data_IF_509858483960
#
_entry.id   IF_509858483960
#
_cell.length_a   1.000
_cell.length_b   1.000
_cell.length_c   1.000
_cell.angle_alpha   90.00
_cell.angle_beta   90.00
_cell.angle_gamma   90.00
#
_symmetry.space_group_name_H-M   'P 1'
#
loop_
_entity.id
_entity.type
_entity.pdbx_description
1 polymer ?
#
# COMPACT_ATOMS: atom_id res chain seq x y z
N UNK A 1 -9.49 48.95 -29.03
CA UNK A 1 -9.39 47.73 -28.35
C UNK A 1 -8.26 48.28 -27.32
N UNK A 2 -8.76 49.54 -26.79
CA UNK A 2 -7.96 50.67 -25.94
C UNK A 2 -8.80 50.62 -24.41
N UNK A 3 -9.74 49.96 -24.22
CA UNK A 3 -10.09 49.70 -22.89
C UNK A 3 -10.03 48.75 -21.96
N UNK A 4 -9.35 47.27 -22.81
CA UNK A 4 -8.63 46.55 -21.56
C UNK A 4 -7.35 46.83 -21.43
N UNK A 5 -6.44 47.70 -21.39
CA UNK A 5 -5.92 48.44 -20.44
C UNK A 5 -5.87 48.89 -19.23
N UNK A 6 -7.53 49.09 -19.15
CA UNK A 6 -7.84 49.75 -17.77
C UNK A 6 -8.50 48.96 -16.84
N UNK A 7 -8.33 47.63 -17.34
CA UNK A 7 -8.95 46.24 -16.70
C UNK A 7 -7.36 45.83 -15.62
N UNK A 8 -8.05 45.81 -14.18
CA UNK A 8 -7.14 45.48 -13.31
C UNK A 8 -6.54 43.92 -13.19
N UNK A 9 -6.12 43.56 -14.48
CA UNK A 9 -5.64 42.46 -14.80
C UNK A 9 -4.65 41.96 -13.69
N UNK A 10 -4.07 41.98 -13.15
CA UNK A 10 -3.24 41.68 -12.01
C UNK A 10 -4.20 41.39 -11.04
N UNK A 11 -5.17 41.93 -10.45
CA UNK A 11 -5.98 41.63 -9.43
C UNK A 11 -6.99 40.65 -9.97
N UNK A 12 -7.47 40.54 -11.34
CA UNK A 12 -8.33 39.63 -11.94
C UNK A 12 -7.85 38.12 -11.64
N UNK A 13 -6.98 38.42 -12.43
CA UNK A 13 -6.21 37.30 -12.97
C UNK A 13 -5.72 36.95 -11.33
N UNK A 14 -5.10 37.17 -10.15
CA UNK A 14 -4.82 36.72 -9.08
C UNK A 14 -6.09 36.41 -8.39
N UNK A 15 -7.25 36.66 -8.27
CA UNK A 15 -8.67 36.54 -7.89
C UNK A 15 -9.24 35.12 -8.66
N UNK A 16 -9.02 34.99 -9.56
CA UNK A 16 -9.26 34.27 -10.67
C UNK A 16 -8.36 32.71 -10.26
N UNK A 17 -6.67 32.72 -10.32
CA UNK A 17 -5.44 32.16 -9.99
C UNK A 17 -6.36 31.64 -8.01
N UNK A 18 -6.34 32.62 -7.50
CA UNK A 18 -7.19 32.35 -5.66
C UNK A 18 -8.28 31.13 -5.86
N UNK A 19 -9.34 32.06 -6.44
CA UNK A 19 -10.52 30.86 -6.41
C UNK A 19 -10.45 29.80 -7.62
N UNK A 20 -9.73 29.89 -7.89
CA UNK A 20 -9.23 28.06 -8.51
C UNK A 20 -7.86 27.41 -8.00
N UNK A 21 -7.56 27.99 -7.51
CA UNK A 21 -6.43 27.16 -6.06
C UNK A 21 -4.93 27.13 -7.08
N UNK A 22 -4.69 28.41 -8.29
CA UNK A 22 -3.49 28.47 -9.03
C UNK A 22 -2.65 28.97 -8.05
N UNK A 23 -2.84 29.36 -6.88
CA UNK A 23 -1.93 30.38 -6.45
C UNK A 23 -1.24 29.35 -5.05
N UNK A 24 -2.50 28.56 -4.53
CA UNK A 24 -1.98 27.15 -3.30
C UNK A 24 -1.50 25.74 -4.78
N UNK A 25 -0.47 25.74 -4.16
CA UNK A 25 0.51 24.79 -5.25
C UNK A 25 -0.42 23.46 -4.85
N UNK A 26 -0.31 22.94 -3.54
CA UNK A 26 -0.89 21.86 -3.07
C UNK A 26 -2.50 21.63 -3.00
N UNK A 27 -3.18 22.71 -3.74
CA UNK A 27 -5.03 22.76 -4.06
C UNK A 27 -4.55 22.50 -5.45
N UNK A 28 -3.89 22.81 -6.10
CA UNK A 28 -3.26 22.36 -7.60
C UNK A 28 -2.85 20.87 -7.99
N UNK A 29 -2.29 20.35 -7.01
CA UNK A 29 -1.71 19.17 -6.88
C UNK A 29 -3.22 17.85 -6.70
N UNK A 30 -3.79 18.36 -5.68
CA UNK A 30 -4.50 17.84 -5.33
C UNK A 30 -5.69 17.43 -6.08
N UNK A 31 -5.85 18.27 -7.23
CA UNK A 31 -6.43 18.17 -8.19
C UNK A 31 -5.71 17.41 -9.42
N UNK A 32 -4.93 17.27 -9.11
CA UNK A 32 -3.73 16.55 -10.32
C UNK A 32 -3.98 14.74 -9.41
N UNK A 33 -4.30 15.09 -8.78
CA UNK A 33 -3.74 13.51 -7.73
C UNK A 33 -4.90 12.54 -8.42
N UNK A 34 -6.03 12.61 -9.22
CA UNK A 34 -6.95 11.33 -10.58
C UNK A 34 -6.24 11.27 -11.16
N UNK A 35 -4.90 11.86 -11.67
CA UNK A 35 -4.01 11.69 -12.74
C UNK A 35 -2.60 10.66 -12.53
N UNK A 36 -2.50 10.80 -11.37
CA UNK A 36 -1.35 9.99 -10.69
C UNK A 36 -2.03 8.41 -9.46
N UNK A 37 -2.93 8.10 -10.08
CA UNK A 37 -3.09 7.01 -9.41
C UNK A 37 -2.12 5.79 -10.51
N UNK A 38 -1.37 4.96 -9.56
CA UNK A 38 -0.61 3.83 -9.86
C UNK A 38 -1.98 2.31 -10.41
N UNK A 39 -2.55 2.20 -10.18
CA UNK A 39 -3.46 1.36 -10.98
C UNK A 39 -4.43 1.29 -12.32
N UNK A 40 -3.93 2.83 -12.84
CA UNK A 40 -4.27 2.71 -13.95
C UNK A 40 -3.15 2.84 -15.38
N UNK A 41 -2.54 2.12 -14.82
CA UNK A 41 -1.18 2.53 -15.69
C UNK A 41 -1.49 0.64 -16.93
N UNK A 42 -1.72 0.79 -18.08
CA UNK A 42 -2.13 -0.40 -18.77
C UNK A 42 -1.73 0.31 -20.02
N UNK A 43 -0.23 -0.45 -20.68
CA UNK A 43 0.33 -0.49 -22.52
C UNK A 43 1.74 0.53 -22.70
N UNK A 44 2.29 0.50 -23.29
CA UNK A 44 4.03 0.97 -23.54
C UNK A 44 3.72 2.27 -23.88
N UNK A 45 3.17 2.85 -24.90
CA UNK A 45 2.39 4.26 -24.14
C UNK A 45 2.12 4.64 -22.78
N UNK A 46 2.08 3.46 -22.23
CA UNK A 46 2.39 3.71 -20.56
C UNK A 46 3.94 3.14 -19.62
N UNK A 47 4.83 2.81 -20.35
CA UNK A 47 5.68 2.98 -19.57
C UNK A 47 6.05 4.37 -20.09
N UNK A 48 5.75 5.22 -20.79
CA UNK A 48 5.81 7.12 -21.07
C UNK A 48 4.73 7.12 -19.66
N UNK A 49 3.25 6.65 -19.95
CA UNK A 49 2.57 7.21 -18.48
C UNK A 49 2.59 6.72 -17.17
N UNK A 50 3.24 5.96 -17.37
CA UNK A 50 3.64 5.10 -16.15
C UNK A 50 5.15 6.00 -15.56
N UNK A 51 5.85 6.50 -16.27
CA UNK A 51 6.82 7.69 -16.04
C UNK A 51 6.21 8.65 -15.84
N UNK A 52 5.57 9.43 -16.59
CA UNK A 52 5.01 10.51 -16.06
C UNK A 52 4.01 10.44 -14.68
N UNK A 53 3.38 9.43 -14.45
CA UNK A 53 3.22 9.15 -13.74
C UNK A 53 3.86 9.16 -12.13
N UNK A 54 4.80 8.48 -12.26
CA UNK A 54 6.00 8.21 -10.90
C UNK A 54 6.47 9.84 -10.94
N UNK A 55 6.62 10.37 -12.07
CA UNK A 55 7.08 11.63 -12.04
C UNK A 55 6.27 13.26 -11.14
N UNK A 56 4.82 12.64 -11.92
CA UNK A 56 4.20 13.45 -11.06
C UNK A 56 3.66 13.01 -9.27
N UNK A 57 3.65 12.19 -9.11
CA UNK A 57 3.87 11.56 -7.77
C UNK A 57 4.73 11.81 -7.51
N UNK A 58 6.00 11.91 -7.67
CA UNK A 58 7.08 12.39 -7.03
C UNK A 58 7.23 14.20 -6.66
N UNK A 59 6.38 15.11 -7.39
CA UNK A 59 6.79 16.28 -7.95
C UNK A 59 5.09 16.49 -6.70
N UNK A 60 4.56 15.68 -6.80
CA UNK A 60 3.23 15.94 -5.49
C UNK A 60 4.20 15.83 -4.02
N UNK A 61 4.92 14.94 -3.89
CA UNK A 61 5.24 14.33 -2.64
C UNK A 61 6.14 15.40 -2.08
N UNK A 62 7.24 15.79 -3.11
CA UNK A 62 8.27 16.85 -3.06
C UNK A 62 7.81 18.06 -2.50
N UNK A 63 6.27 18.72 -3.59
CA UNK A 63 5.63 19.61 -3.03
C UNK A 63 5.35 20.08 -1.18
N UNK A 64 4.41 18.92 -1.58
CA UNK A 64 3.44 18.55 0.17
C UNK A 64 4.40 18.79 1.24
N UNK A 65 5.38 17.52 0.72
CA UNK A 65 6.43 17.32 2.07
C UNK A 65 6.99 18.97 2.10
N UNK A 66 7.64 19.11 1.43
CA UNK A 66 8.33 20.31 1.40
C UNK A 66 7.40 21.37 2.08
N UNK A 67 6.92 21.61 1.82
CA UNK A 67 5.84 22.65 2.86
C UNK A 67 5.11 22.40 3.74
N UNK A 68 5.17 20.69 4.52
CA UNK A 68 4.91 21.14 5.68
C UNK A 68 5.92 20.19 6.33
N UNK A 69 6.91 20.35 6.39
CA UNK A 69 7.98 19.79 7.07
C UNK A 69 8.12 19.99 8.87
N UNK A 70 7.13 19.98 9.17
CA UNK A 70 6.44 20.25 11.00
C UNK A 70 5.56 18.73 11.02
N UNK A 71 5.20 18.18 10.15
CA UNK A 71 4.33 17.29 9.99
C UNK A 71 5.44 16.12 10.67
N UNK A 72 4.47 15.27 11.13
CA UNK A 72 5.09 13.76 10.93
C UNK A 72 4.69 13.13 10.07
N UNK A 73 5.55 12.65 9.39
CA UNK A 73 6.03 11.97 8.07
C UNK A 73 5.77 10.38 8.54
N UNK A 74 5.76 9.73 7.40
CA UNK A 74 5.74 8.03 7.11
C UNK A 74 7.61 8.02 6.87
N UNK A 75 8.21 6.95 7.96
CA UNK A 75 9.56 6.26 8.16
C UNK A 75 10.64 6.42 7.29
N UNK A 76 9.80 6.76 5.61
CA UNK A 76 10.80 6.42 4.59
C UNK A 76 10.91 8.08 4.13
N UNK A 77 10.05 9.31 4.40
CA UNK A 77 9.90 10.81 4.26
C UNK A 77 11.17 10.81 5.74
N UNK A 78 11.14 10.67 6.90
CA UNK A 78 11.83 10.82 8.04
C UNK A 78 13.38 10.56 7.89
N UNK A 79 13.53 9.22 7.42
CA UNK A 79 14.81 9.19 7.01
C UNK A 79 15.42 10.01 6.01
N UNK A 80 14.58 10.27 4.76
CA UNK A 80 15.51 11.41 4.03
C UNK A 80 15.63 13.33 4.94
N UNK A 81 15.15 13.29 5.88
CA UNK A 81 15.81 13.94 6.76
C UNK A 81 17.11 13.96 7.77
N UNK A 82 16.77 12.81 7.81
CA UNK A 82 17.95 12.79 8.86
C UNK A 82 19.55 12.32 7.97
N UNK A 83 20.33 13.42 8.16
CA UNK A 83 21.80 13.33 7.56
C UNK A 83 22.70 11.76 7.54
N UNK A 84 22.46 11.54 9.08
CA UNK A 84 23.49 10.08 9.23
C UNK A 84 22.59 8.81 8.57
N UNK A 85 21.29 9.18 7.76
CA UNK A 85 20.53 7.73 7.18
C UNK A 85 21.29 8.15 5.31
N UNK A 86 21.39 6.91 5.16
CA UNK A 86 21.94 6.06 3.81
C UNK A 86 20.80 7.34 2.70
N UNK A 87 19.46 7.23 3.27
CA UNK A 87 18.33 7.55 1.78
C UNK A 87 18.20 9.01 2.61
N UNK A 88 19.13 9.60 3.21
CA UNK A 88 19.60 11.49 3.34
C UNK A 88 19.72 11.96 2.08
N UNK A 89 18.27 12.96 1.84
CA UNK A 89 18.51 13.43 0.66
C UNK A 89 18.88 15.56 1.01
N UNK A 90 19.70 16.24 0.98
CA UNK A 90 19.43 17.47 0.99
C UNK A 90 18.46 18.13 0.26
N UNK A 91 18.28 19.22 0.81
CA UNK A 91 16.54 19.67 0.96
C UNK A 91 16.95 21.01 -0.38
N UNK A 92 18.40 21.40 -1.11
CA UNK A 92 18.81 21.78 -1.77
C UNK A 92 18.12 21.14 -3.11
N UNK A 93 18.43 19.51 -3.03
CA UNK A 93 18.61 18.57 -4.24
C UNK A 93 16.80 17.53 -4.19
N UNK A 94 16.16 17.93 -3.05
CA UNK A 94 15.32 16.89 -3.24
C UNK A 94 13.81 17.49 -4.27
N UNK A 95 14.11 16.98 -5.35
CA UNK A 95 13.11 17.93 -6.78
C UNK A 95 12.09 16.64 -6.69
N UNK A 96 12.22 15.53 -6.51
CA UNK A 96 11.27 14.36 -6.02
C UNK A 96 11.39 13.57 -4.51
N UNK A 97 10.17 13.65 -3.43
CA UNK A 97 10.23 12.70 -2.63
C UNK A 97 9.63 11.45 -2.92
N UNK A 98 10.86 10.29 -2.69
CA UNK A 98 10.02 9.09 -3.81
C UNK A 98 10.74 8.14 -2.52
N UNK A 99 9.67 7.21 -2.58
CA UNK A 99 10.24 5.86 -1.38
C UNK A 99 11.16 5.20 -2.18
N UNK A 100 12.35 5.45 -2.87
CA UNK A 100 13.71 4.52 -2.82
C UNK A 100 14.10 3.07 -2.68
N UNK A 101 13.92 3.08 -1.21
CA UNK A 101 14.02 2.17 -0.12
C UNK A 101 12.80 1.34 -0.43
N UNK A 102 12.15 1.53 -1.48
CA UNK A 102 10.92 0.73 -1.34
C UNK A 102 10.78 -0.75 -1.03
N UNK A 103 9.67 -1.34 -0.50
CA UNK A 103 10.34 -2.67 -0.10
C UNK A 103 10.42 -2.98 1.53
N UNK A 104 10.56 -2.41 2.13
CA UNK A 104 10.23 -2.05 3.63
C UNK A 104 8.92 -1.67 4.29
N UNK A 105 7.78 -2.14 3.62
CA UNK A 105 6.73 -2.72 4.11
C UNK A 105 6.75 -4.12 3.80
N UNK A 106 5.69 -4.80 4.98
CA UNK A 106 5.20 -5.86 5.15
C UNK A 106 3.87 -5.63 4.60
N UNK A 107 3.08 -7.13 3.65
CA UNK A 107 2.00 -7.27 3.63
C UNK A 107 1.42 -7.93 4.76
N UNK A 108 -0.07 -7.44 4.85
CA UNK A 108 -0.67 -8.54 5.92
C UNK A 108 -2.21 -8.75 4.83
N UNK A 109 -2.85 -9.94 5.35
CA UNK A 109 -3.89 -10.16 4.35
C UNK A 109 -4.78 -11.61 4.88
N UNK A 110 -5.77 -11.73 4.04
CA UNK A 110 -6.34 -13.23 4.07
C UNK A 110 -6.04 -14.01 2.85
N UNK A 111 -6.34 -15.20 2.59
CA UNK A 111 -5.90 -15.92 1.90
C UNK A 111 -8.01 -15.65 0.63
N UNK A 112 -7.39 -15.12 -0.75
CA UNK A 112 -8.57 -15.02 -1.63
C UNK A 112 -9.23 -13.46 -1.02
N UNK A 113 -8.42 -13.04 -0.48
CA UNK A 113 -8.84 -11.25 -0.19
C UNK A 113 -8.33 -10.38 -1.41
N UNK A 114 -8.54 -9.56 -2.05
CA UNK A 114 -7.52 -8.70 -2.80
C UNK A 114 -7.23 -7.54 -2.08
N UNK A 115 -7.75 -7.32 -1.39
CA UNK A 115 -7.47 -6.06 -0.04
C UNK A 115 -6.12 -6.42 0.51
N UNK A 116 -5.16 -6.03 0.62
CA UNK A 116 -3.70 -6.11 1.35
C UNK A 116 -2.79 -5.37 1.95
N UNK A 117 -3.24 -4.71 2.86
CA UNK A 117 -2.85 -4.07 3.31
C UNK A 117 -1.43 -3.90 4.24
N UNK A 118 -0.98 -2.96 4.31
CA UNK A 118 0.90 -2.96 4.56
C UNK A 118 0.95 -2.08 5.95
N UNK A 119 1.66 -2.72 6.31
CA UNK A 119 2.43 -1.98 7.60
C UNK A 119 4.01 -1.60 7.17
N UNK A 120 4.53 -0.70 7.60
CA UNK A 120 5.96 -0.15 7.73
C UNK A 120 6.91 -0.38 8.74
N UNK A 121 8.00 -0.05 8.46
CA UNK A 121 8.90 -0.86 9.85
C UNK A 121 9.38 0.18 10.93
N UNK A 122 7.75 1.31 11.09
CA UNK A 122 7.58 1.53 11.82
C UNK A 122 5.94 2.06 12.99
N UNK A 123 5.52 0.83 12.06
CA UNK A 123 4.15 0.48 12.65
C UNK A 123 3.07 1.27 11.94
N UNK A 124 3.00 2.00 10.81
CA UNK A 124 2.11 2.91 10.05
C UNK A 124 1.38 1.89 9.23
N UNK A 125 0.21 1.39 9.90
CA UNK A 125 -1.04 0.62 9.19
C UNK A 125 -1.40 1.45 7.77
N UNK A 126 -1.54 0.83 6.27
CA UNK A 126 -2.12 1.22 5.54
C UNK A 126 -3.06 0.23 5.03
N UNK A 127 -4.63 0.56 5.28
CA UNK A 127 -5.27 -0.41 5.35
C UNK A 127 -6.16 -0.81 3.74
N UNK A 128 -6.04 0.28 2.91
CA UNK A 128 -5.95 0.48 1.52
C UNK A 128 -4.83 0.55 0.76
N UNK A 129 -5.44 -0.06 -0.53
CA UNK A 129 -4.28 0.09 -1.10
C UNK A 129 -4.38 1.89 -2.09
N UNK A 130 -3.28 2.30 -1.86
CA UNK A 130 -2.79 3.87 -1.98
C UNK A 130 -3.40 4.26 -1.26
N UNK A 131 -4.03 4.00 0.19
CA UNK A 131 -5.41 4.63 0.94
C UNK A 131 -3.98 5.59 2.07
N UNK A 132 -5.27 5.94 3.10
CA UNK A 132 -4.82 7.17 3.95
C UNK A 132 -3.85 5.78 4.82
N UNK A 133 -3.35 6.05 6.02
CA UNK A 133 -2.64 5.48 7.31
C UNK A 133 -2.76 6.11 8.55
N UNK A 134 -3.07 4.98 9.58
CA UNK A 134 -3.40 5.15 10.75
C UNK A 134 -1.85 4.98 11.35
N UNK A 135 -1.92 5.75 12.14
CA UNK A 135 -0.19 5.83 13.26
C UNK A 135 -0.94 5.60 14.55
N UNK A 136 0.01 5.25 15.68
CA UNK A 136 0.36 5.10 17.03
C UNK A 136 1.42 5.68 17.50
N UNK A 137 0.76 6.87 18.56
CA UNK A 137 1.80 7.39 19.05
C UNK A 137 1.88 7.85 20.44
N UNK A 138 2.50 7.93 21.58
CA UNK A 138 2.05 8.47 22.92
C UNK A 138 2.76 9.38 23.16
N UNK A 139 1.88 9.98 23.83
CA UNK A 139 2.39 11.97 24.37
C UNK A 139 2.16 11.97 26.15
N UNK A 140 2.68 11.82 26.52
CA UNK A 140 3.16 11.90 27.97
C UNK A 140 2.80 13.62 28.61
N UNK A 141 1.84 13.67 29.33
CA UNK A 141 1.34 14.83 30.41
C UNK A 141 2.73 15.43 30.68
N UNK A 142 3.70 15.23 30.54
CA UNK A 142 4.98 16.04 30.93
C UNK A 142 5.57 16.85 28.95
N UNK A 143 4.42 16.34 28.42
CA UNK A 143 5.46 16.85 26.74
C UNK A 143 6.07 15.89 26.12
N UNK A 144 6.72 15.25 26.70
CA UNK A 144 7.30 14.22 26.05
C UNK A 144 6.47 13.53 24.98
N UNK A 145 6.88 12.51 23.89
CA UNK A 145 6.38 12.46 22.74
C UNK A 145 6.78 11.05 21.97
N UNK A 146 6.28 10.11 22.03
CA UNK A 146 7.16 9.45 20.95
C UNK A 146 6.23 8.59 19.88
N UNK A 147 6.98 9.03 18.77
CA UNK A 147 6.35 9.15 17.51
C UNK A 147 7.38 7.91 16.65
N UNK A 148 7.11 6.70 16.54
CA UNK A 148 7.22 5.56 15.97
C UNK A 148 8.16 5.87 14.84
N UNK A 149 7.54 6.64 13.49
CA UNK A 149 8.30 7.07 12.74
C UNK A 149 9.68 8.16 12.66
N UNK A 150 10.08 8.32 14.46
CA UNK A 150 11.16 9.65 14.43
C UNK A 150 11.96 8.51 15.18
N UNK A 151 11.55 7.37 15.78
CA UNK A 151 12.57 6.27 16.82
C UNK A 151 13.69 5.47 16.45
N UNK A 152 14.24 6.22 16.62
CA UNK A 152 15.82 5.04 16.18
C UNK A 152 15.82 3.43 16.91
N UNK A 153 15.09 3.33 17.80
CA UNK A 153 15.17 1.98 18.58
C UNK A 153 13.95 1.35 18.23
N UNK A 154 13.01 1.68 17.17
CA UNK A 154 11.94 0.95 16.73
C UNK A 154 12.17 -0.84 16.26
N UNK A 155 12.02 -1.57 16.92
CA UNK A 155 12.29 -2.96 16.47
C UNK A 155 10.54 -4.01 15.69
N UNK A 156 10.74 -4.76 14.63
CA UNK A 156 10.01 -4.98 14.17
C UNK A 156 9.82 -6.06 13.55
N UNK A 157 9.20 -7.24 14.42
CA UNK A 157 9.30 -8.73 13.24
C UNK A 157 7.56 -9.38 12.76
N UNK A 158 7.73 -10.30 12.30
CA UNK A 158 6.43 -10.70 11.66
C UNK A 158 6.38 -11.96 12.43
N UNK A 159 5.13 -12.08 13.12
CA UNK A 159 4.08 -13.63 13.60
C UNK A 159 3.46 -13.98 12.42
N UNK A 160 3.82 -15.53 11.74
CA UNK A 160 3.02 -16.31 11.11
C UNK A 160 1.66 -17.10 11.25
N UNK A 161 1.55 -17.26 12.86
CA UNK A 161 0.56 -17.74 13.24
C UNK A 161 -0.89 -17.30 12.82
N UNK A 162 -1.83 -18.36 12.26
CA UNK A 162 -3.13 -18.08 12.02
C UNK A 162 -3.24 -16.68 10.72
N UNK A 163 -1.94 -16.27 10.12
CA UNK A 163 -1.86 -15.92 8.82
C UNK A 163 -0.72 -14.52 9.41
N UNK A 164 -0.41 -13.61 8.52
CA UNK A 164 0.92 -12.89 8.90
C UNK A 164 0.51 -11.33 9.32
N UNK A 165 1.03 -11.85 10.82
CA UNK A 165 0.92 -10.43 11.61
C UNK A 165 2.26 -9.97 11.79
N UNK A 166 2.25 -8.65 11.51
CA UNK A 166 3.15 -7.80 12.21
C UNK A 166 3.22 -7.04 13.35
N UNK A 167 4.04 -6.96 14.13
CA UNK A 167 4.63 -6.61 15.77
C UNK A 167 5.46 -5.53 15.66
N UNK A 168 5.19 -4.19 15.86
CA UNK A 168 6.43 -3.39 15.84
C UNK A 168 6.28 -2.86 17.29
N UNK A 169 7.66 -2.97 17.91
CA UNK A 169 7.80 -1.94 19.29
C UNK A 169 8.82 -0.77 19.18
N UNK A 170 8.39 0.23 19.97
CA UNK A 170 9.11 1.24 20.16
C UNK A 170 9.09 2.10 21.17
N UNK A 171 10.30 2.03 21.95
CA UNK A 171 10.91 2.25 23.18
C UNK A 171 11.65 3.99 22.99
N UNK A 172 11.07 4.88 24.03
CA UNK A 172 11.92 6.49 23.88
C UNK A 172 11.56 6.99 25.31
N UNK A 173 12.15 7.29 26.12
CA UNK A 173 12.32 7.52 27.29
C UNK A 173 11.19 7.52 28.44
N UNK A 174 11.07 6.04 28.35
CA UNK A 174 10.12 5.66 29.73
C UNK A 174 8.55 5.45 29.00
N UNK A 175 8.42 5.71 27.76
CA UNK A 175 7.46 5.69 26.62
C UNK A 175 7.69 4.13 26.14
N UNK A 176 6.77 3.23 26.05
CA UNK A 176 7.19 1.81 25.72
C UNK A 176 5.48 1.82 24.43
N UNK A 177 5.68 1.42 23.40
CA UNK A 177 4.19 1.44 22.23
C UNK A 177 4.75 -0.22 21.70
N UNK A 178 3.70 -0.72 21.88
CA UNK A 178 3.68 -1.90 20.81
C UNK A 178 2.34 -1.81 19.65
N UNK A 179 2.76 -1.68 18.75
CA UNK A 179 1.59 -2.38 17.78
C UNK A 179 1.60 -3.61 16.96
N UNK A 180 0.50 -4.14 17.13
CA UNK A 180 0.17 -5.57 16.19
C UNK A 180 -0.79 -5.58 15.00
N UNK A 181 -0.50 -5.43 14.29
CA UNK A 181 -1.22 -5.64 13.03
C UNK A 181 -1.50 -6.82 12.29
N UNK A 182 -3.04 -6.98 11.81
CA UNK A 182 -3.13 -8.57 10.77
C UNK A 182 -4.23 -8.09 9.82
N UNK A 183 -4.94 -9.13 9.51
CA UNK A 183 -5.86 -9.19 8.57
C UNK A 183 -7.09 -10.54 9.60
N UNK A 184 -8.02 -10.26 10.07
CA UNK A 184 -8.96 -11.47 10.53
C UNK A 184 -10.01 -11.52 9.69
N UNK A 185 -10.67 -12.59 9.96
CA UNK A 185 -12.06 -12.99 9.82
C UNK A 185 -13.14 -12.85 10.54
N UNK A 186 -13.94 -12.19 10.28
CA UNK A 186 -15.42 -11.27 11.43
C UNK A 186 -16.72 -11.36 10.32
N UNK A 187 -17.77 -12.07 10.95
CA UNK A 187 -18.80 -12.74 10.21
C UNK A 187 -18.49 -12.89 8.81
N UNK A 188 -17.32 -13.55 8.77
CA UNK A 188 -16.83 -13.97 7.35
C UNK A 188 -16.38 -12.85 6.56
N UNK A 189 -16.31 -12.25 6.80
CA UNK A 189 -15.51 -10.81 6.42
C UNK A 189 -14.28 -10.56 6.78
N UNK A 190 -13.71 -9.86 5.83
CA UNK A 190 -11.81 -9.82 6.21
C UNK A 190 -12.24 -7.66 6.97
N UNK A 191 -11.19 -7.97 8.28
CA UNK A 191 -11.26 -6.77 8.91
C UNK A 191 -9.85 -6.50 9.26
N UNK A 192 -9.49 -5.26 8.69
CA UNK A 192 -7.93 -5.28 9.16
C UNK A 192 -7.76 -4.52 10.76
N UNK A 193 -6.99 -5.75 11.17
CA UNK A 193 -7.49 -5.55 13.00
C UNK A 193 -5.79 -4.84 13.26
N UNK A 194 -5.65 -3.88 13.94
CA UNK A 194 -4.28 -3.35 14.56
C UNK A 194 -4.59 -3.07 16.33
N UNK A 195 -3.87 -3.70 17.59
CA UNK A 195 -3.45 -3.90 18.53
C UNK A 195 -2.98 -2.68 18.99
N UNK A 196 -2.89 -1.58 19.67
CA UNK A 196 -2.31 -1.11 20.27
C UNK A 196 -2.09 -0.93 21.66
N UNK A 197 -1.02 -1.32 22.37
CA UNK A 197 -0.31 -1.63 23.59
C UNK A 197 0.59 -0.16 24.14
N UNK A 198 0.57 0.39 24.96
CA UNK A 198 1.08 1.57 25.45
C UNK A 198 1.25 1.40 27.16
N UNK A 199 2.26 2.12 27.30
CA UNK A 199 3.23 2.07 28.60
C UNK A 199 3.88 3.56 28.99
N UNK A 200 3.69 4.21 29.77
CA UNK A 200 4.29 5.17 30.24
C UNK A 200 4.61 5.61 31.72
N UNK A 201 5.66 5.83 31.80
CA UNK A 201 6.09 6.13 33.20
C UNK A 201 5.38 7.04 34.14
N UNK A 202 4.48 8.25 33.13
CA UNK A 202 3.59 9.03 33.74
C UNK A 202 2.91 9.18 33.18
N UNK A 203 1.20 9.67 33.35
CA UNK A 203 0.27 9.55 33.04
C UNK A 203 0.32 10.32 31.60
N UNK A 204 -0.31 9.95 30.60
CA UNK A 204 -0.99 10.49 29.04
C UNK A 204 -1.39 10.40 28.39
N UNK A 205 -1.58 10.10 26.94
CA UNK A 205 -2.49 9.57 25.90
C UNK A 205 -1.89 8.85 24.99
N UNK A 206 -2.56 7.64 24.89
CA UNK A 206 -2.47 7.04 23.31
C UNK A 206 -3.05 7.74 22.59
N UNK A 207 -1.60 7.78 21.29
CA UNK A 207 -2.91 8.61 20.38
C UNK A 207 -3.16 7.93 19.10
N UNK A 208 -3.99 7.54 18.64
CA UNK A 208 -4.27 7.63 17.12
C UNK A 208 -4.11 8.62 16.07
N UNK A 209 -3.55 8.48 14.96
CA UNK A 209 -3.89 9.66 14.13
C UNK A 209 -4.15 9.30 12.38
N UNK A 210 -4.74 9.89 11.81
CA UNK A 210 -5.11 9.64 10.82
C UNK A 210 -4.50 10.10 9.96
N UNK A 211 -3.59 9.34 9.05
CA UNK A 211 -2.48 10.36 7.86
C UNK A 211 -2.79 10.52 6.10
N UNK A 212 -2.60 11.68 5.81
CA UNK A 212 -3.12 11.81 4.25
C UNK A 212 -1.71 11.39 3.97
N UNK A 213 -1.23 10.16 3.82
CA UNK A 213 0.25 9.41 3.42
C UNK A 213 0.18 8.29 3.41
N UNK A 214 1.36 7.50 2.54
CA UNK A 214 1.03 6.04 3.30
C UNK A 214 2.44 5.75 2.52
N UNK A 215 3.17 4.35 3.02
CA UNK A 215 4.44 4.29 2.65
C UNK A 215 4.87 4.76 1.00
N UNK A 216 4.21 5.08 -0.14
CA UNK A 216 4.47 5.41 -1.62
C UNK A 216 4.40 6.59 -1.75
N UNK A 217 3.53 7.20 -0.56
CA UNK A 217 3.68 8.65 -0.85
C UNK A 217 2.32 9.50 -0.15
N UNK A 218 1.81 10.71 -0.75
CA UNK A 218 0.77 11.34 -0.17
C UNK A 218 -0.47 10.17 -0.93
N UNK A 219 -1.68 10.34 0.03
CA UNK A 219 -2.57 9.79 0.05
C UNK A 219 -3.61 10.93 0.29
N UNK A 220 -4.80 11.09 -0.13
CA UNK A 220 -5.97 12.45 0.25
C UNK A 220 -6.83 12.13 1.24
N UNK A 221 -6.93 12.83 2.23
CA UNK A 221 -8.26 12.58 2.70
C UNK A 221 -8.53 14.04 2.63
N UNK A 222 -10.52 13.71 2.35
CA UNK A 222 -10.68 15.13 2.65
C UNK A 222 -12.10 15.64 3.49
N UNK A 223 -12.11 14.65 3.84
CA UNK A 223 -13.62 14.17 5.68
C UNK A 223 -13.24 13.63 6.45
N UNK A 224 -13.01 13.48 7.31
CA UNK A 224 -13.10 12.80 8.65
C UNK A 224 -14.12 13.45 9.22
N UNK A 225 -15.03 12.15 10.16
CA UNK A 225 -16.51 12.79 11.59
C UNK A 225 -15.99 11.70 12.14
N UNK A 226 -16.03 12.40 13.54
CA UNK A 226 -15.95 11.07 14.84
C UNK A 226 -17.55 10.75 15.11
N UNK A 227 -17.91 9.49 15.20
CA UNK A 227 -19.33 9.38 15.20
C UNK A 227 -19.74 9.83 16.77
N UNK A 228 -20.76 9.82 17.07
CA UNK A 228 -21.41 10.51 18.30
C UNK A 228 -20.94 9.52 19.40
N UNK A 229 -20.87 8.15 19.27
CA UNK A 229 -20.34 7.71 20.27
C UNK A 229 -18.50 7.72 20.61
N UNK A 230 -18.25 8.49 19.80
CA UNK A 230 -16.49 8.52 20.09
C UNK A 230 -15.63 7.53 19.47
N UNK A 231 -16.49 6.19 19.16
CA UNK A 231 -15.58 4.94 18.79
C UNK A 231 -15.35 4.94 17.49
N UNK A 232 -15.72 5.43 16.71
CA UNK A 232 -15.58 5.38 15.13
C UNK A 232 -15.56 6.53 14.21
N UNK A 233 -14.25 6.62 12.97
CA UNK A 233 -14.25 7.12 12.01
C UNK A 233 -15.14 7.06 10.73
N UNK A 234 -15.64 8.26 10.36
CA UNK A 234 -15.84 7.66 8.61
C UNK A 234 -14.88 8.91 7.92
N UNK A 235 -14.73 8.71 7.21
CA UNK A 235 -13.44 8.94 6.20
C UNK A 235 -14.00 9.17 4.98
N UNK A 236 -14.15 10.14 4.25
CA UNK A 236 -14.57 10.71 3.29
C UNK A 236 -16.18 10.00 2.76
N UNK A 237 -16.75 9.86 3.76
CA UNK A 237 -18.53 9.39 3.62
C UNK A 237 -17.99 7.74 3.33
N UNK A 238 -17.25 6.90 3.37
CA UNK A 238 -17.36 5.76 2.74
C UNK A 238 -16.47 4.25 3.45
N UNK A 239 -15.28 4.83 4.18
CA UNK A 239 -14.29 4.44 5.40
C UNK A 239 -14.61 4.45 6.10
N UNK A 240 -14.46 3.28 7.30
CA UNK A 240 -15.06 3.86 8.97
C UNK A 240 -13.50 2.68 9.84
N UNK A 241 -13.35 3.40 10.73
CA UNK A 241 -12.26 3.33 11.75
C UNK A 241 -13.02 2.63 12.72
N UNK A 242 -13.15 1.92 13.34
CA UNK A 242 -13.64 1.56 14.77
C UNK A 242 -12.60 1.04 16.01
N UNK A 243 -13.42 1.88 17.13
CA UNK A 243 -12.60 1.79 18.28
C UNK A 243 -12.89 1.32 19.24
N UNK A 244 -11.92 0.33 19.73
CA UNK A 244 -12.76 -0.67 20.85
C UNK A 244 -13.41 -0.01 22.23
N UNK A 245 -12.74 1.53 22.64
CA UNK A 245 -13.44 2.05 23.14
C UNK A 245 -13.63 3.80 23.05
N UNK A 246 -14.35 4.41 23.47
CA UNK A 246 -14.63 5.62 22.84
C UNK A 246 -13.15 6.67 23.15
N UNK A 247 -13.01 7.41 22.27
CA UNK A 247 -12.21 8.76 22.53
C UNK A 247 -12.57 9.35 23.64
N UNK A 248 -11.32 9.99 24.50
CA UNK A 248 -11.61 11.03 25.11
C UNK A 248 -11.83 12.09 24.84
N UNK A 249 -10.78 12.96 23.63
CA UNK A 249 -10.25 13.45 22.97
C UNK A 249 -10.31 13.51 21.60
N UNK A 250 -10.66 14.53 20.60
CA UNK A 250 -10.25 14.34 19.41
C UNK A 250 -9.86 15.91 18.90
N UNK A 251 -9.08 15.62 17.81
CA UNK A 251 -8.28 16.88 17.35
C UNK A 251 -8.70 16.59 15.77
N UNK A 252 -8.78 17.59 15.00
CA UNK A 252 -8.20 17.34 13.20
C UNK A 252 -7.87 19.01 13.39
N UNK A 253 -7.28 18.72 12.17
CA UNK A 253 -6.47 19.45 11.62
C UNK A 253 -6.35 19.56 9.83
N UNK A 254 -5.33 20.49 9.45
CA UNK A 254 -5.19 20.50 7.94
C UNK A 254 -3.72 21.43 7.64
N UNK A 255 -3.15 20.95 6.14
CA UNK A 255 -2.33 21.60 5.92
C UNK A 255 -1.71 23.36 6.22
N UNK A 256 -2.90 23.81 6.35
CA UNK A 256 -3.07 25.51 6.62
C UNK A 256 -2.70 26.11 8.16
N UNK A 257 -3.35 24.75 8.89
CA UNK A 257 -3.14 25.50 10.03
C UNK A 257 -2.22 24.31 11.22
N UNK A 258 -1.51 23.68 10.32
CA UNK A 258 -0.54 22.39 10.08
C UNK A 258 -0.96 21.17 10.73
N UNK A 259 0.59 20.56 11.04
CA UNK A 259 -0.21 18.83 11.95
C UNK A 259 -0.80 19.27 12.97
N UNK A 260 -1.86 17.89 12.97
CA UNK A 260 -2.89 17.64 14.29
C UNK A 260 -2.29 17.41 15.34
N UNK A 261 -0.68 17.02 15.16
CA UNK A 261 0.44 16.86 16.26
C UNK A 261 0.31 17.91 17.09
N UNK A 262 0.35 19.19 16.84
CA UNK A 262 0.38 20.69 17.34
C UNK A 262 -0.65 21.03 18.00
N UNK A 263 -1.72 20.11 18.02
CA UNK A 263 -2.75 20.49 18.77
C UNK A 263 -3.48 19.47 19.84
N UNK A 264 -2.45 18.56 19.53
CA UNK A 264 -2.83 17.46 20.80
C UNK A 264 -3.27 18.09 22.32
N UNK A 265 -2.90 19.36 22.37
CA UNK A 265 -2.83 19.93 24.10
C UNK A 265 -3.47 20.96 24.17
N UNK A 266 -4.54 20.89 22.73
CA UNK A 266 -5.68 22.01 22.73
C UNK A 266 -6.77 21.79 23.87
N UNK A 267 -7.05 22.52 24.51
CA UNK A 267 -8.31 21.77 25.57
C UNK A 267 -10.05 21.82 24.43
N UNK A 268 -9.98 22.37 23.13
CA UNK A 268 -11.36 22.10 22.45
C UNK A 268 -11.42 21.18 21.28
N UNK A 269 -12.36 20.51 22.00
CA UNK A 269 -12.24 19.08 21.20
C UNK A 269 -13.20 19.15 19.85
N UNK A 270 -12.84 18.84 18.44
CA UNK A 270 -13.32 18.44 17.19
C UNK A 270 -13.52 17.46 16.82
N UNK A 271 -14.45 17.18 16.53
CA UNK A 271 -15.33 16.05 16.35
C UNK A 271 -15.47 15.67 14.29
N UNK A 272 -15.81 16.63 13.58
CA UNK A 272 -15.48 16.91 12.38
C UNK A 272 -14.12 18.00 11.48
N UNK A 273 -13.64 17.53 10.55
CA UNK A 273 -12.50 18.07 9.08
C UNK A 273 -12.98 17.73 8.21
N UNK A 274 -12.70 19.26 7.34
CA UNK A 274 -12.54 18.93 6.01
C UNK A 274 -11.46 19.87 5.64
N UNK A 275 -11.26 19.41 3.76
CA UNK A 275 -9.83 19.85 3.28
C UNK A 275 -10.18 19.41 1.86
N UNK A 276 -10.60 20.74 1.02
CA UNK A 276 -10.77 21.17 -0.27
C UNK A 276 -9.59 20.43 -1.13
N UNK A 277 -8.40 20.25 -0.72
CA UNK A 277 -6.72 20.22 -1.17
C UNK A 277 -6.58 18.78 -0.49
N UNK A 278 -7.65 17.56 0.50
CA UNK A 278 -7.32 16.10 0.63
C UNK A 278 -6.65 16.09 1.78
N UNK A 279 -6.12 17.09 2.24
CA UNK A 279 -4.69 17.38 3.65
C UNK A 279 -5.28 17.47 4.80
N UNK A 280 -6.49 16.67 5.14
CA UNK A 280 -6.73 16.17 6.38
C UNK A 280 -6.11 15.30 6.87
N UNK A 281 -5.74 15.56 8.68
CA UNK A 281 -5.05 15.03 9.59
C UNK A 281 -6.26 15.28 11.34
N UNK A 282 -6.21 13.72 11.57
CA UNK A 282 -7.20 13.70 13.01
C UNK A 282 -6.89 12.91 13.83
N UNK A 283 -6.62 12.98 15.11
CA UNK A 283 -6.35 12.32 16.26
C UNK A 283 -6.88 11.95 17.71
N UNK A 284 -7.46 10.56 17.41
CA UNK A 284 -8.10 9.95 18.57
C UNK A 284 -7.62 9.80 20.24
N UNK A 285 -7.96 10.52 20.56
CA UNK A 285 -6.83 10.27 22.46
C UNK A 285 -7.62 9.46 23.41
N UNK A 286 -6.75 8.36 23.89
CA UNK A 286 -7.09 7.53 24.89
C UNK A 286 -6.48 7.51 25.62
N UNK A 287 -7.02 8.00 27.54
CA UNK A 287 -5.89 8.17 28.73
C UNK A 287 -4.85 6.70 28.90
N UNK A 288 -3.72 6.87 29.26
CA UNK A 288 -3.39 6.08 29.66
C UNK A 288 -2.59 6.73 31.09
N UNK A 289 -2.61 5.79 32.31
CA UNK A 289 -2.18 6.09 33.44
C UNK A 289 -0.77 5.62 34.11
N UNK A 290 -0.56 6.32 34.86
CA UNK A 290 1.28 6.36 34.66
C UNK A 290 1.58 4.55 35.34
N UNK A 291 2.66 4.00 34.60
CA UNK A 291 2.92 2.75 35.15
C UNK A 291 1.90 1.16 34.77
N UNK A 292 0.52 1.97 34.38
CA UNK A 292 0.02 0.65 33.65
C UNK A 292 0.25 0.44 32.32
N UNK A 293 -0.33 -0.35 31.67
CA UNK A 293 -0.54 -0.85 29.93
C UNK A 293 -1.86 -0.55 29.95
N UNK A 294 -2.36 -0.14 29.00
CA UNK A 294 -3.35 0.81 28.46
C UNK A 294 -3.26 -0.59 26.69
N UNK A 295 -4.54 -0.82 26.43
CA UNK A 295 -4.88 -1.70 25.36
C UNK A 295 -5.94 -1.02 24.49
N UNK A 296 -5.75 -0.66 23.17
CA UNK A 296 -6.69 -0.16 22.39
C UNK A 296 -6.76 -1.44 21.30
N UNK A 297 -8.05 -1.64 20.08
CA UNK A 297 -7.86 -2.16 19.01
C UNK A 297 -8.44 -1.66 18.40
N UNK A 298 -8.28 -0.90 17.16
CA UNK A 298 -8.97 -0.53 15.91
C UNK A 298 -9.21 -1.74 14.99
N UNK A 299 -10.79 -1.52 14.27
CA UNK A 299 -10.66 -2.53 13.44
C UNK A 299 -10.99 -1.32 11.95
N UNK A 300 -10.76 -1.76 10.96
CA UNK A 300 -11.16 -1.46 9.42
C UNK A 300 -11.90 -2.57 8.64
N UNK A 301 -13.50 -2.64 8.02
CA UNK A 301 -13.55 -3.28 7.14
C UNK A 301 -12.78 -3.08 5.87
N UNK A 302 -12.70 -4.21 5.40
CA UNK A 302 -11.93 -4.26 3.97
C UNK A 302 -12.68 -4.70 3.28
N UNK A 303 -13.84 -5.32 3.19
CA UNK A 303 -14.84 -5.56 2.37
C UNK A 303 -15.87 -5.28 2.61
N UNK A 304 -16.91 -4.05 1.85
CA UNK A 304 -18.01 -4.30 1.48
C UNK A 304 -19.37 -5.51 2.08
N UNK A 305 -20.55 -4.87 2.87
CA UNK A 305 -21.49 -6.07 2.79
C UNK A 305 -21.84 -6.96 1.47
N UNK A 306 -21.36 -6.53 0.61
CA UNK A 306 -22.31 -7.52 -0.55
C UNK A 306 -21.38 -8.39 -1.31
N UNK A 307 -19.91 -8.10 -0.43
CA UNK A 307 -18.65 -9.23 -1.01
C UNK A 307 -19.52 -10.68 -0.60
N UNK A 308 -18.21 -11.35 -1.14
CA UNK A 308 -18.40 -13.26 -0.85
C UNK A 308 -18.26 -13.62 0.45
N UNK A 309 -18.50 -14.39 1.25
CA UNK A 309 -18.34 -14.66 2.93
C UNK A 309 -16.78 -15.42 2.58
N UNK A 310 -15.69 -14.91 3.89
CA UNK A 310 -14.69 -15.83 3.69
C UNK A 310 -14.87 -16.97 4.63
N UNK A 311 -13.93 -17.93 4.45
CA UNK A 311 -14.20 -18.79 5.49
C UNK A 311 -13.04 -18.75 6.61
N UNK A 312 -13.50 -19.16 7.84
CA UNK A 312 -12.71 -18.74 9.10
C UNK A 312 -11.42 -19.44 9.06
N UNK A 313 -11.38 -20.79 8.46
CA UNK A 313 -10.30 -21.81 8.41
C UNK A 313 -9.02 -21.21 7.17
N UNK A 314 -9.57 -20.23 7.05
CA UNK A 314 -8.68 -19.42 5.37
C UNK A 314 -7.49 -19.95 4.95
N UNK A 315 -6.38 -19.49 6.13
CA UNK A 315 -5.14 -20.06 5.96
C UNK A 315 -4.62 -21.39 6.13
N UNK A 316 -5.83 -22.19 7.39
CA UNK A 316 -5.27 -23.39 7.15
C UNK A 316 -5.50 -24.24 6.06
N UNK A 317 -6.61 -23.94 5.37
CA UNK A 317 -6.96 -24.30 3.88
C UNK A 317 -6.09 -24.08 2.91
N UNK A 318 -5.79 -22.58 2.78
CA UNK A 318 -4.74 -22.15 1.69
C UNK A 318 -3.26 -22.98 1.50
N UNK A 319 -2.96 -23.39 2.72
CA UNK A 319 -1.74 -24.32 2.90
C UNK A 319 -1.77 -25.47 2.89
N UNK A 320 -3.12 -26.34 3.02
CA UNK A 320 -3.50 -27.59 2.86
C UNK A 320 -2.63 -28.41 1.88
N UNK A 321 -2.04 -29.46 2.27
CA UNK A 321 -0.91 -29.91 1.45
C UNK A 321 0.27 -29.53 0.76
N UNK A 322 1.00 -28.54 1.60
CA UNK A 322 1.60 -27.24 1.18
C UNK A 322 3.32 -28.19 0.98
N UNK A 323 4.25 -28.54 0.93
CA UNK A 323 5.42 -29.15 0.70
C UNK A 323 6.30 -28.88 2.34
N UNK A 324 6.31 -29.61 3.14
CA UNK A 324 7.26 -28.96 4.27
C UNK A 324 8.39 -29.14 4.45
N UNK A 325 9.11 -28.20 4.77
CA UNK A 325 10.34 -28.03 5.03
C UNK A 325 10.57 -28.00 6.27
N UNK A 326 11.55 -28.60 6.89
CA UNK A 326 12.10 -29.03 8.16
C UNK A 326 13.33 -28.32 8.45
N UNK A 327 13.86 -27.81 8.73
CA UNK A 327 15.20 -26.97 8.44
C UNK A 327 15.70 -26.63 10.24
N UNK A 328 16.76 -27.30 10.55
CA UNK A 328 17.38 -26.88 12.16
C UNK A 328 17.64 -25.43 12.35
N UNK A 329 18.14 -24.48 11.31
CA UNK A 329 18.16 -23.12 11.54
C UNK A 329 16.64 -22.69 11.33
N UNK A 330 15.98 -21.67 12.31
CA UNK A 330 14.68 -21.66 12.80
C UNK A 330 14.51 -20.28 11.70
N UNK A 331 15.86 -19.21 10.90
CA UNK A 331 15.52 -18.09 10.42
C UNK A 331 14.99 -18.89 8.98
N UNK A 332 15.77 -19.82 8.32
CA UNK A 332 15.47 -20.44 7.07
C UNK A 332 13.82 -20.89 7.11
N UNK A 333 13.70 -21.93 8.28
CA UNK A 333 12.14 -22.05 8.57
C UNK A 333 11.40 -20.92 8.18
N UNK A 334 11.30 -20.38 8.92
CA UNK A 334 10.63 -18.90 9.07
C UNK A 334 10.56 -18.44 8.22
N UNK A 335 11.71 -17.48 7.20
CA UNK A 335 12.03 -17.44 6.16
C UNK A 335 10.36 -18.38 4.59
N UNK A 336 10.67 -19.59 4.55
CA UNK A 336 10.61 -20.76 3.62
C UNK A 336 8.84 -20.37 4.29
N UNK A 337 7.91 -20.34 5.70
CA UNK A 337 6.61 -20.29 5.86
C UNK A 337 6.16 -18.61 5.29
N UNK A 338 7.60 -17.93 5.34
CA UNK A 338 6.87 -16.51 5.41
C UNK A 338 6.64 -16.23 3.88
N UNK A 339 7.67 -17.25 2.99
CA UNK A 339 7.21 -16.84 1.42
C UNK A 339 6.71 -17.76 0.85
N UNK A 340 5.82 -18.86 1.68
CA UNK A 340 4.53 -19.67 1.44
C UNK A 340 3.47 -18.76 1.94
N UNK A 341 3.13 -18.03 2.81
CA UNK A 341 2.46 -16.69 2.89
C UNK A 341 2.44 -15.73 1.98
N UNK A 342 3.75 -15.59 1.78
CA UNK A 342 3.45 -13.93 0.43
C UNK A 342 3.23 -15.10 -0.93
N UNK A 343 2.84 -15.89 -1.14
CA UNK A 343 2.58 -16.64 -2.57
C UNK A 343 0.52 -16.93 -2.29
N UNK A 344 0.46 -17.23 -1.32
CA UNK A 344 -0.90 -17.31 -1.04
C UNK A 344 -1.24 -15.89 -0.89
N UNK A 345 -0.96 -14.84 -0.49
CA UNK A 345 -1.47 -13.69 -0.55
C UNK A 345 -1.58 -12.94 -2.00
N UNK A 346 -0.40 -12.88 -2.80
CA UNK A 346 -0.12 -12.73 -3.80
C UNK A 346 -1.06 -12.91 -5.23
N UNK A 347 -1.71 -14.66 -4.54
CA UNK A 347 -2.65 -15.40 -5.64
C UNK A 347 -3.95 -15.33 -5.15
N UNK A 348 -5.03 -14.27 -5.30
CA UNK A 348 -6.04 -14.23 -4.68
C UNK A 348 -7.02 -15.27 -5.76
N UNK A 349 -7.14 -14.68 -6.47
CA UNK A 349 -8.10 -14.72 -7.61
C UNK A 349 -6.67 -14.88 -9.10
N UNK A 350 -6.33 -13.94 -9.38
CA UNK A 350 -5.16 -13.33 -10.18
C UNK A 350 -3.77 -13.48 -9.23
N UNK A 351 -2.49 -13.38 -9.92
CA UNK A 351 -1.51 -13.42 -9.47
C UNK A 351 -0.81 -11.90 -9.53
N UNK A 352 0.02 -11.65 -8.66
CA UNK A 352 0.27 -10.17 -8.14
C UNK A 352 2.10 -10.48 -8.01
N UNK A 353 2.74 -10.01 -8.44
CA UNK A 353 4.18 -9.14 -8.18
C UNK A 353 4.20 -8.58 -6.99
N UNK A 354 3.68 -7.91 -6.48
CA UNK A 354 3.71 -7.04 -5.14
C UNK A 354 2.47 -6.65 -4.67
N UNK A 355 1.84 -6.55 -3.49
CA UNK A 355 0.77 -5.65 -2.72
C UNK A 355 0.69 -4.35 -2.91
N UNK A 356 1.51 -3.67 -4.12
CA UNK A 356 1.14 -2.03 -3.98
C UNK A 356 1.38 -1.61 -5.70
N UNK A 357 2.73 -0.96 -5.85
CA UNK A 357 3.46 -0.53 -7.44
C UNK A 357 3.26 -1.73 -8.41
N UNK A 358 3.16 -3.29 -8.02
CA UNK A 358 3.09 -4.00 -9.01
C UNK A 358 1.80 -5.01 -8.87
N UNK A 359 0.57 -4.45 -7.94
CA UNK A 359 -0.66 -5.38 -7.63
C UNK A 359 -1.27 -5.43 -9.15
N UNK A 360 -0.67 -5.74 -9.91
CA UNK A 360 -1.01 -5.76 -11.63
C UNK A 360 -1.02 -7.45 -12.20
N UNK A 361 -1.61 -8.03 -13.02
CA UNK A 361 -1.36 -9.07 -13.83
C UNK A 361 -0.12 -8.95 -14.86
N UNK A 362 1.53 -9.48 -14.70
CA UNK A 362 1.65 -9.87 -16.13
C UNK A 362 1.83 -11.27 -16.18
N UNK A 363 2.22 -12.29 -17.01
CA UNK A 363 2.33 -13.54 -17.30
C UNK A 363 3.62 -13.93 -17.24
N UNK A 364 4.42 -12.93 -17.16
CA UNK A 364 6.21 -13.37 -16.53
C UNK A 364 6.26 -13.68 -15.21
N UNK A 365 5.88 -12.72 -14.55
CA UNK A 365 5.78 -12.87 -13.61
C UNK A 365 4.45 -13.88 -12.45
N UNK A 366 3.86 -13.84 -13.48
CA UNK A 366 2.53 -15.17 -12.96
C UNK A 366 3.18 -16.36 -13.28
N UNK A 367 4.32 -16.71 -14.31
CA UNK A 367 4.26 -17.86 -14.76
C UNK A 367 5.55 -18.60 -13.83
N UNK A 368 6.03 -17.43 -13.43
CA UNK A 368 7.50 -17.84 -11.86
C UNK A 368 6.58 -17.89 -10.51
N UNK A 369 5.69 -17.34 -10.01
CA UNK A 369 4.64 -17.29 -9.09
C UNK A 369 4.02 -18.47 -9.20
N UNK A 370 3.15 -18.98 -10.60
CA UNK A 370 2.63 -20.00 -10.29
C UNK A 370 3.49 -21.55 -10.66
N UNK A 371 4.85 -21.25 -10.79
CA UNK A 371 6.16 -22.48 -10.93
C UNK A 371 6.41 -22.72 -9.51
N UNK A 372 6.56 -21.12 -8.74
CA UNK A 372 6.72 -21.77 -6.97
C UNK A 372 5.87 -21.99 -6.35
N UNK A 373 4.32 -21.92 -6.65
CA UNK A 373 3.17 -22.64 -6.14
C UNK A 373 3.33 -23.75 -6.08
N UNK A 374 3.68 -24.31 -7.71
CA UNK A 374 3.36 -25.82 -8.10
C UNK A 374 4.53 -26.42 -7.15
N UNK A 375 5.98 -25.80 -7.13
CA UNK A 375 7.25 -26.62 -6.47
C UNK A 375 6.84 -26.61 -4.79
N UNK A 376 6.01 -25.76 -4.33
CA UNK A 376 5.47 -25.72 -2.75
C UNK A 376 4.31 -26.38 -2.31
N UNK A 377 3.77 -27.17 -3.49
CA UNK A 377 2.84 -28.15 -3.58
C UNK A 377 1.27 -27.65 -3.13
N UNK A 378 1.25 -26.21 -3.99
CA UNK A 378 -0.26 -25.48 -3.74
C UNK A 378 -0.76 -25.53 -5.17
N UNK A 379 -0.74 -26.85 -5.72
CA UNK A 379 -1.48 -27.30 -7.06
C UNK A 379 -2.73 -26.63 -7.62
N UNK A 380 -3.71 -26.91 -6.52
CA UNK A 380 -5.11 -26.12 -6.71
C UNK A 380 -4.98 -24.70 -6.87
N UNK A 381 -4.25 -23.92 -6.52
CA UNK A 381 -4.34 -22.54 -6.53
C UNK A 381 -3.49 -22.02 -7.84
N UNK A 382 -1.83 -23.24 -8.19
CA UNK A 382 -1.34 -22.88 -9.64
C UNK A 382 -2.36 -22.81 -10.40
N UNK A 383 -3.50 -24.59 -10.94
CA UNK A 383 -4.10 -24.71 -11.26
C UNK A 383 -5.43 -23.42 -11.58
N UNK A 384 -5.98 -22.65 -10.67
CA UNK A 384 -6.90 -21.28 -10.50
C UNK A 384 -6.66 -20.12 -11.36
N UNK A 385 -4.97 -20.23 -11.27
CA UNK A 385 -4.49 -18.81 -11.91
C UNK A 385 -4.33 -19.16 -13.21
N UNK A 386 -3.93 -20.04 -13.55
CA UNK A 386 -4.05 -20.35 -15.02
C UNK A 386 -5.08 -20.86 -15.99
N UNK A 387 -6.52 -20.89 -15.26
CA UNK A 387 -7.70 -20.72 -15.92
C UNK A 387 -7.91 -19.44 -15.92
N UNK A 388 -6.97 -18.63 -15.62
CA UNK A 388 -7.59 -16.95 -16.12
C UNK A 388 -6.29 -16.92 -17.54
N UNK A 389 -5.50 -17.37 -17.84
CA UNK A 389 -4.70 -17.19 -18.95
C UNK A 389 -5.33 -17.17 -20.58
N UNK A 390 -6.44 -18.22 -21.02
CA UNK A 390 -6.98 -17.76 -21.90
C UNK A 390 -7.47 -16.92 -22.38
N UNK A 391 -8.09 -16.54 -21.16
CA UNK A 391 -9.24 -14.75 -21.36
C UNK A 391 -8.28 -13.97 -21.90
N UNK A 392 -6.83 -13.89 -21.73
CA UNK A 392 -6.22 -12.47 -22.03
C UNK A 392 -5.40 -13.03 -23.21
N UNK A 393 -5.75 -14.07 -24.17
CA UNK A 393 -4.89 -13.97 -25.17
C UNK A 393 -5.94 -13.46 -26.38
N UNK A 394 -5.33 -12.80 -26.97
CA UNK A 394 -5.65 -12.20 -28.55
C UNK A 394 -5.77 -12.98 -29.47
N UNK A 395 -6.63 -12.87 -30.26
CA UNK A 395 -7.06 -13.57 -31.29
C UNK A 395 -6.27 -14.38 -32.57
N UNK A 396 -5.12 -13.00 -32.27
CA UNK A 396 -4.10 -13.53 -33.04
C UNK A 396 -2.99 -14.61 -32.86
N UNK A 397 -3.39 -14.99 -31.40
CA UNK A 397 -2.43 -16.02 -30.40
C UNK A 397 -1.33 -15.24 -29.62
N UNK A 398 -1.53 -14.15 -29.63
CA UNK A 398 -0.56 -13.77 -28.59
C UNK A 398 -0.81 -13.26 -27.42
N UNK A 399 -0.24 -14.10 -26.25
CA UNK A 399 -0.68 -13.18 -24.84
C UNK A 399 -0.33 -12.38 -24.52
N UNK A 400 -1.33 -11.67 -24.00
CA UNK A 400 -0.74 -10.02 -23.82
C UNK A 400 -1.31 -9.76 -22.27
N UNK A 401 -0.72 -9.54 -21.28
CA UNK A 401 -0.89 -8.39 -20.22
C UNK A 401 -0.73 -6.99 -20.59
N UNK A 402 0.56 -6.24 -21.25
CA UNK A 402 0.86 -5.13 -21.84
C UNK A 402 1.87 -5.01 -22.94
N UNK A 403 1.29 -4.24 -23.36
CA UNK A 403 2.17 -3.94 -24.86
C UNK A 403 4.15 -4.28 -24.89
N UNK A 404 4.76 -5.01 -25.82
CA UNK A 404 5.98 -4.90 -25.37
C UNK A 404 6.88 -6.15 -24.32
N UNK A 405 5.64 -6.97 -23.96
CA UNK A 405 5.88 -8.21 -23.11
C UNK A 405 6.05 -9.46 -23.98
N UNK A 406 7.10 -9.00 -25.08
CA UNK A 406 7.51 -10.27 -26.19
C UNK A 406 7.60 -11.53 -25.46
N UNK A 407 8.36 -12.13 -24.56
CA UNK A 407 7.97 -13.22 -23.86
C UNK A 407 6.90 -13.85 -23.02
N UNK A 408 5.90 -13.45 -22.86
CA UNK A 408 4.51 -13.53 -22.61
C UNK A 408 4.21 -15.26 -22.94
N UNK A 409 4.43 -15.37 -24.37
CA UNK A 409 4.09 -16.59 -24.72
C UNK A 409 4.93 -17.28 -24.62
N UNK A 410 6.16 -17.33 -24.40
CA UNK A 410 7.18 -18.38 -23.88
C UNK A 410 7.09 -18.62 -22.79
N UNK A 411 6.54 -17.87 -21.60
CA UNK A 411 6.62 -17.90 -20.18
C UNK A 411 5.20 -18.61 -20.20
N UNK A 412 4.34 -18.61 -20.68
CA UNK A 412 2.92 -19.58 -21.06
C UNK A 412 2.69 -21.06 -21.11
N UNK A 413 3.27 -21.15 -22.33
CA UNK A 413 3.62 -22.50 -22.83
C UNK A 413 4.43 -23.26 -21.97
N UNK A 414 5.83 -22.64 -21.30
CA UNK A 414 6.63 -23.14 -20.39
C UNK A 414 6.13 -23.44 -18.97
N UNK A 415 4.84 -22.56 -18.45
CA UNK A 415 4.50 -22.55 -17.35
C UNK A 415 3.04 -23.75 -17.40
N UNK A 416 2.85 -24.10 -18.44
CA UNK A 416 2.16 -24.49 -18.78
C UNK A 416 2.30 -26.47 -18.94
N UNK A 417 3.82 -26.67 -19.61
CA UNK A 417 4.32 -27.58 -19.18
C UNK A 417 4.92 -28.48 -18.19
N UNK A 418 4.98 -26.98 -17.33
CA UNK A 418 5.20 -27.39 -15.85
C UNK A 418 4.49 -27.83 -14.71
N UNK A 419 3.35 -27.28 -15.37
CA UNK A 419 2.07 -27.56 -14.28
C UNK A 419 1.93 -29.15 -14.79
N UNK A 420 2.23 -29.93 -16.33
CA UNK A 420 2.29 -31.34 -16.00
C UNK A 420 2.90 -32.09 -16.11
N UNK A 421 3.91 -31.31 -15.86
CA UNK A 421 5.39 -32.44 -15.47
C UNK A 421 5.47 -32.36 -13.86
N UNK A 422 5.14 -31.79 -13.61
CA UNK A 422 5.31 -31.57 -11.62
C UNK A 422 3.82 -32.57 -10.80
N UNK A 423 2.69 -32.03 -12.01
CA UNK A 423 1.09 -32.72 -11.45
C UNK A 423 1.01 -33.85 -12.01
N UNK A 424 1.45 -34.14 -13.14
CA UNK A 424 1.16 -35.65 -13.95
C UNK A 424 -0.52 -35.23 -14.61
N UNK A 425 -1.01 -33.81 -13.93
CA UNK A 425 -2.75 -33.91 -14.39
C UNK A 425 -2.48 -33.20 -16.21
N UNK A 426 -3.51 -34.13 -16.73
CA UNK A 426 -3.54 -33.61 -18.28
C UNK A 426 -3.81 -31.93 -18.08
N UNK A 427 -3.72 -31.32 -19.31
CA UNK A 427 -3.89 -29.49 -19.50
C UNK A 427 -5.19 -29.72 -20.00
N UNK A 428 -6.13 -28.57 -19.35
CA UNK A 428 -7.32 -28.87 -19.56
C UNK A 428 -7.69 -28.13 -21.16
N UNK A 429 -8.50 -28.55 -21.86
CA UNK A 429 -8.78 -28.32 -23.35
C UNK A 429 -8.71 -27.15 -23.68
N UNK A 430 -9.32 -26.09 -23.05
CA UNK A 430 -8.87 -24.65 -23.05
C UNK A 430 -7.52 -24.02 -23.55
N UNK A 431 -6.56 -24.88 -22.29
CA UNK A 431 -5.35 -24.65 -22.10
C UNK A 431 -4.58 -25.09 -23.52
N UNK A 432 -4.99 -26.30 -23.63
CA UNK A 432 -4.27 -26.70 -25.21
C UNK A 432 -4.85 -26.31 -26.02
N UNK A 433 -5.81 -25.56 -26.38
CA UNK A 433 -6.41 -24.44 -27.58
C UNK A 433 -5.46 -23.02 -27.57
N UNK A 434 -5.33 -22.76 -26.83
CA UNK A 434 -4.53 -21.70 -26.16
C UNK A 434 -2.84 -21.62 -26.52
N UNK A 435 -2.29 -22.85 -26.02
CA UNK A 435 -0.86 -23.29 -26.02
C UNK A 435 -1.01 -23.37 -27.29
N UNK A 436 -1.72 -24.22 -28.64
CA UNK A 436 -1.51 -24.20 -29.78
C UNK A 436 -1.32 -23.13 -30.56
N UNK A 437 -2.38 -21.98 -30.27
CA UNK A 437 -2.22 -20.95 -30.62
C UNK A 437 -1.50 -19.62 -30.31
N UNK A 438 -0.88 -19.72 -28.83
CA UNK A 438 0.70 -19.47 -28.73
C UNK A 438 1.73 -19.66 -29.49
N UNK A 439 1.85 -21.09 -29.31
CA UNK A 439 3.01 -21.87 -30.41
C UNK A 439 3.12 -21.43 -31.44
N UNK A 440 1.74 -21.26 -32.47
CA UNK A 440 1.95 -20.91 -33.50
C UNK A 440 2.16 -19.44 -34.57
N UNK A 441 1.91 -18.86 -33.13
CA UNK A 441 2.27 -17.22 -33.04
C UNK A 441 3.53 -16.85 -32.96
N UNK A 442 4.81 -17.48 -31.84
CA UNK A 442 5.84 -17.46 -32.34
C UNK A 442 6.56 -18.25 -33.43
N UNK A 443 6.52 -19.33 -34.01
CA UNK A 443 6.71 -19.50 -35.25
C UNK A 443 6.04 -18.97 -36.43
N UNK A 444 5.04 -18.09 -36.39
CA UNK A 444 5.07 -17.14 -37.99
C UNK A 444 6.16 -15.86 -37.33
N UNK A 445 5.97 -15.49 -36.02
CA UNK A 445 7.24 -14.35 -35.62
C UNK A 445 8.43 -14.56 -35.92
N UNK A 446 8.92 -15.91 -35.79
CA UNK A 446 9.86 -16.59 -35.94
C UNK A 446 10.94 -16.71 -37.21
N UNK A 447 9.60 -16.97 -38.07
CA UNK A 447 9.87 -18.35 -39.58
C UNK A 447 9.68 -16.29 -40.57
N UNK A 448 9.06 -15.61 -40.82
CA UNK A 448 8.83 -14.33 -40.87
C UNK A 448 9.74 -13.38 -41.24
N UNK A 449 11.07 -13.29 -40.29
CA UNK A 449 11.75 -13.05 -40.33
C UNK A 449 11.52 -11.64 -39.65
N UNK A 450 10.11 -11.15 -39.80
CA UNK A 450 10.01 -10.31 -39.32
C UNK A 450 9.82 -9.77 -37.96
N UNK A 451 11.06 -10.05 -37.10
CA UNK A 451 10.98 -9.08 -35.99
C UNK A 451 10.90 -7.50 -36.06
N UNK A 452 9.86 -7.17 -35.87
CA UNK A 452 9.57 -5.86 -35.83
C UNK A 452 10.53 -5.22 -34.74
N UNK A 453 11.39 -4.62 -35.44
CA UNK A 453 12.79 -4.26 -33.92
C UNK A 453 11.92 -3.47 -33.32
N UNK A 454 11.75 -3.90 -32.02
CA UNK A 454 11.14 -3.25 -30.93
C UNK A 454 12.32 -1.85 -30.88
N UNK A 455 11.50 -0.36 -31.33
CA UNK A 455 12.30 0.77 -31.03
C UNK A 455 13.52 0.72 -29.91
N UNK A 456 15.02 0.85 -30.64
CA UNK A 456 15.82 0.63 -30.49
C UNK A 456 16.06 1.50 -28.99
N UNK A 457 15.51 1.11 -27.70
CA UNK A 457 15.84 1.81 -26.51
C UNK A 457 17.13 2.25 -26.55
N UNK A 458 17.49 3.16 -26.50
CA UNK A 458 18.83 4.33 -26.46
C UNK A 458 19.59 3.53 -25.77
N UNK A 459 19.71 2.70 -24.42
CA UNK A 459 20.18 2.42 -23.32
C UNK A 459 20.58 0.64 -23.77
N UNK A 460 20.31 -0.04 -24.85
CA UNK A 460 20.12 -1.23 -25.06
C UNK A 460 21.93 -1.53 -25.41
N UNK A 461 22.50 -2.42 -24.24
CA UNK A 461 24.00 -2.80 -24.50
C UNK A 461 23.62 -3.53 -25.96
N UNK A 462 24.54 -3.37 -26.98
CA UNK A 462 24.80 -4.04 -28.15
C UNK A 462 25.22 -5.80 -27.65
N UNK A 463 24.67 -6.95 -27.60
CA UNK A 463 25.48 -7.74 -27.26
C UNK A 463 25.84 -8.34 -28.85
#
# INVERSE_FOLDING_TARGET
MSWMKWLPWRYLVKRVAHRHGFLDPIALLGKLHSFAQPSEVGEPIELLRAGVVFHARGLINSRVIQHNLDWVWPYWVERQFDPEDIAFIPRAFSITHINLSNRNWTAIGQPDVDELPVVDPRGLLTPFHDGWSLDAWLLADNGRCLLPSRCKTARQRQELEGGPCVVTESELDGLALTSRSRVVVENGRAVCEMVVKARAETSGSLVISLRPANPEGISFINKVRLSEQRDAWTIDGKQAVFFSRPAERHHVSNYREGDVRIHLQDKEDQCEGQCDVGMVTAAALFRVEAGEESELRLRVPLQDESAPVIRSDGWAAALHGHARLECPDENWQFLYDAALNSLVLHSPEDVYPGPYTYKRFWFRDAAFIIHALLCAGLTDRAERALYQFPARQLKNGYFRSQEGEWDANGEVLWILRRFHELTGRPLHPGWQGAGRKGGRWVQDKTLRGKIERAPAWPFSPRI
#
